data_IF_984829691302
#
_entry.id   IF_984829691302
#
_cell.length_a   1.000
_cell.length_b   1.000
_cell.length_c   1.000
_cell.angle_alpha   90.00
_cell.angle_beta   90.00
_cell.angle_gamma   90.00
#
_symmetry.space_group_name_H-M   'P 1'
#
loop_
_entity.id
_entity.type
_entity.pdbx_description
1 polymer ?
#
# COMPACT_ATOMS: atom_id res chain seq x y z
N UNK A 1 6.80 -3.44 20.65
CA UNK A 1 6.64 -3.70 19.31
C UNK A 1 6.14 -5.06 19.02
N UNK A 2 5.31 -5.33 18.12
CA UNK A 2 4.87 -6.69 17.71
C UNK A 2 4.12 -6.76 16.49
N UNK A 3 3.93 -8.09 16.20
CA UNK A 3 3.29 -8.62 15.02
C UNK A 3 1.52 -8.51 15.04
N UNK A 4 0.75 -7.90 14.21
CA UNK A 4 -0.44 -8.00 14.47
C UNK A 4 -1.03 -8.68 13.44
N UNK A 5 -2.08 -9.94 12.98
CA UNK A 5 -2.23 -10.89 12.07
C UNK A 5 -3.70 -10.04 11.76
N UNK A 6 -4.17 -9.87 10.51
CA UNK A 6 -5.43 -9.03 10.37
C UNK A 6 -5.84 -10.09 9.27
N UNK A 7 -7.11 -10.95 9.67
CA UNK A 7 -8.05 -11.62 8.46
C UNK A 7 -8.77 -10.65 7.78
N UNK A 8 -8.49 -10.81 6.30
CA UNK A 8 -9.58 -10.18 5.54
C UNK A 8 -10.43 -11.46 5.54
N UNK A 9 -11.71 -10.82 5.70
CA UNK A 9 -12.87 -11.78 6.02
C UNK A 9 -13.77 -12.10 4.61
N UNK A 10 -12.81 -11.14 3.27
CA UNK A 10 -13.78 -11.30 1.65
C UNK A 10 -12.90 -12.16 1.07
N UNK A 11 -11.59 -12.30 1.68
CA UNK A 11 -11.03 -13.22 0.47
C UNK A 11 -10.48 -14.39 1.65
N UNK A 12 -10.48 -14.35 2.33
CA UNK A 12 -9.94 -15.57 3.58
C UNK A 12 -8.33 -15.29 3.99
N UNK A 13 -7.68 -14.22 3.41
CA UNK A 13 -6.31 -14.36 3.55
C UNK A 13 -5.01 -13.52 4.80
N UNK A 14 -5.03 -13.94 5.47
CA UNK A 14 -4.10 -13.54 6.97
C UNK A 14 -3.14 -12.48 6.40
N UNK A 15 -3.09 -11.06 7.02
CA UNK A 15 -2.09 -10.62 6.56
C UNK A 15 -1.32 -10.66 7.56
N UNK A 16 -0.13 -10.32 8.37
CA UNK A 16 0.99 -10.03 9.04
C UNK A 16 1.37 -8.36 9.18
N UNK A 17 1.43 -7.83 10.12
CA UNK A 17 1.51 -6.43 10.14
C UNK A 17 2.93 -6.51 11.60
N UNK A 18 3.80 -4.99 11.45
CA UNK A 18 5.04 -4.65 12.50
C UNK A 18 4.10 -3.42 12.62
N UNK A 19 3.92 -3.87 14.01
CA UNK A 19 3.13 -2.72 14.56
C UNK A 19 4.27 -2.10 16.06
N UNK A 20 4.01 -0.82 15.72
CA UNK A 20 5.06 0.59 16.29
C UNK A 20 4.20 1.39 16.63
N UNK A 21 3.59 1.33 17.85
CA UNK A 21 2.64 1.84 18.77
C UNK A 21 3.62 3.51 19.18
N UNK A 22 3.82 4.46 18.90
CA UNK A 22 3.67 5.71 19.18
C UNK A 22 2.61 6.61 20.22
N UNK A 23 3.39 7.54 21.19
CA UNK A 23 2.51 8.65 21.73
C UNK A 23 2.45 9.65 20.83
N UNK A 24 0.97 10.26 19.73
CA UNK A 24 1.12 11.42 19.02
C UNK A 24 0.85 12.39 20.42
N UNK A 25 1.74 13.66 20.60
CA UNK A 25 1.71 14.43 21.02
C UNK A 25 0.92 15.43 20.71
N UNK A 26 0.90 15.95 19.41
CA UNK A 26 -0.62 16.49 19.19
C UNK A 26 -2.23 16.42 19.24
N UNK A 27 -2.18 15.23 19.20
CA UNK A 27 -3.87 14.49 19.73
C UNK A 27 -3.71 14.08 21.00
N UNK A 28 -2.40 14.06 21.72
CA UNK A 28 -2.71 13.74 23.22
C UNK A 28 -3.34 11.65 23.14
N UNK A 29 -2.51 11.26 22.40
CA UNK A 29 -3.18 9.73 22.69
C UNK A 29 -2.17 8.75 21.78
N UNK A 30 -2.13 7.20 22.26
CA UNK A 30 -2.02 6.24 22.07
C UNK A 30 -2.60 6.07 20.65
N UNK A 31 -1.09 6.31 19.48
CA UNK A 31 -1.74 5.52 18.23
C UNK A 31 -0.17 4.65 17.66
N UNK A 32 -0.62 3.84 16.78
CA UNK A 32 0.29 2.91 16.58
C UNK A 32 0.19 3.17 14.52
N UNK A 33 1.51 2.82 13.99
CA UNK A 33 2.00 2.82 12.83
C UNK A 33 2.14 1.17 12.13
N UNK A 34 1.46 0.74 11.80
CA UNK A 34 1.58 -0.74 10.55
C UNK A 34 2.37 -0.91 9.90
N UNK A 35 2.98 -1.72 9.71
CA UNK A 35 4.04 -1.92 8.48
C UNK A 35 3.46 -3.23 7.57
N UNK A 36 3.18 -3.63 6.02
CA UNK A 36 3.21 -4.87 6.11
C UNK A 36 3.75 -5.02 5.93
N UNK A 37 4.21 -6.56 6.68
CA UNK A 37 5.40 -7.56 6.55
C UNK A 37 4.94 -8.48 5.47
N UNK A 38 3.89 -8.73 5.09
CA UNK A 38 3.91 -9.98 4.20
C UNK A 38 2.29 -11.06 4.30
N UNK A 39 1.99 -11.50 3.97
CA UNK A 39 0.50 -13.09 4.21
C UNK A 39 1.44 -13.93 5.03
N UNK A 40 0.21 -14.38 5.52
CA UNK A 40 0.71 -15.42 6.62
C UNK A 40 0.10 -17.07 5.66
N UNK A 41 0.83 -17.78 5.38
CA UNK A 41 0.57 -19.12 4.92
C UNK A 41 0.14 -20.10 5.90
N UNK A 42 -1.62 -20.64 5.29
CA UNK A 42 -2.38 -21.42 6.38
C UNK A 42 -1.64 -22.85 6.82
N UNK A 43 -1.03 -23.39 5.80
CA UNK A 43 -0.41 -24.66 6.17
C UNK A 43 0.75 -24.81 6.71
N UNK A 44 1.87 -23.69 6.81
CA UNK A 44 3.39 -23.44 7.45
C UNK A 44 3.22 -22.68 8.36
N UNK A 45 2.24 -21.52 8.44
CA UNK A 45 2.01 -20.91 9.66
C UNK A 45 3.18 -19.73 9.64
N UNK A 46 4.67 -19.63 8.47
CA UNK A 46 4.83 -18.56 8.24
C UNK A 46 4.55 -17.05 7.11
N UNK A 47 5.49 -16.50 7.48
CA UNK A 47 5.19 -14.76 6.79
C UNK A 47 5.56 -14.97 5.77
N UNK A 48 5.06 -15.35 4.52
CA UNK A 48 5.59 -15.18 2.96
C UNK A 48 5.11 -13.37 2.98
N UNK A 49 7.01 -13.03 2.60
CA UNK A 49 6.98 -11.50 2.08
C UNK A 49 6.35 -11.10 0.65
N UNK A 50 5.26 -10.23 0.71
CA UNK A 50 4.31 -9.55 -0.12
C UNK A 50 5.50 -8.28 -1.13
N UNK A 51 5.67 -9.14 -2.42
CA UNK A 51 6.15 -8.14 -3.42
C UNK A 51 6.23 -6.82 -2.78
N UNK A 52 7.32 -5.73 -3.00
CA UNK A 52 7.32 -4.81 -2.28
C UNK A 52 6.20 -3.91 -3.15
N UNK A 53 5.38 -3.24 -3.01
CA UNK A 53 4.89 -2.20 -3.90
C UNK A 53 5.83 -1.15 -4.51
N UNK A 54 6.60 -1.33 -5.51
CA UNK A 54 6.82 -0.26 -6.30
C UNK A 54 6.13 0.77 -6.84
N UNK A 55 6.27 1.81 -5.83
CA UNK A 55 5.42 3.07 -6.42
C UNK A 55 6.51 2.96 -8.03
N UNK A 56 5.73 3.19 -8.50
CA UNK A 56 5.73 3.59 -10.09
C UNK A 56 6.88 5.22 -9.74
N UNK A 57 8.15 4.51 -10.28
CA UNK A 57 8.66 5.74 -9.44
C UNK A 57 7.93 7.07 -10.20
N UNK A 58 8.46 8.29 -9.19
CA UNK A 58 8.54 9.39 -9.66
C UNK A 58 10.33 9.24 -10.31
N UNK A 59 10.06 8.69 -11.52
CA UNK A 59 11.02 8.54 -12.93
C UNK A 59 10.46 10.38 -13.20
N UNK A 60 11.25 10.84 -12.67
CA UNK A 60 12.04 11.61 -13.68
C UNK A 60 12.21 11.90 -14.76
N UNK A 61 11.47 11.06 -16.02
CA UNK A 61 11.48 10.97 -17.07
C UNK A 61 11.41 12.31 -17.73
N UNK A 62 12.86 13.01 -17.76
CA UNK A 62 12.57 14.33 -18.61
C UNK A 62 12.38 14.53 -19.43
N UNK A 63 11.71 13.61 -20.35
CA UNK A 63 10.57 13.55 -21.70
C UNK A 63 9.66 13.73 -20.73
N UNK A 64 8.59 14.69 -21.25
CA UNK A 64 6.96 14.86 -21.07
C UNK A 64 6.33 13.50 -21.36
N UNK A 65 5.22 12.90 -20.66
CA UNK A 65 4.34 11.95 -21.11
C UNK A 65 3.54 12.71 -22.64
N UNK A 66 3.22 11.67 -23.82
CA UNK A 66 2.58 12.43 -24.79
C UNK A 66 1.69 12.90 -24.20
N UNK A 67 1.13 13.79 -23.90
CA UNK A 67 -0.53 14.27 -23.87
C UNK A 67 -1.46 13.50 -24.75
N UNK A 68 -2.22 13.37 -23.76
CA UNK A 68 -3.79 12.55 -24.45
C UNK A 68 -4.34 12.89 -25.53
N UNK A 69 -4.80 12.27 -27.11
CA UNK A 69 -5.62 13.27 -27.90
C UNK A 69 -6.53 14.36 -27.83
N UNK A 70 -6.05 15.47 -28.00
CA UNK A 70 -6.48 17.12 -28.05
C UNK A 70 -7.72 16.79 -28.26
N UNK A 71 -8.98 17.34 -27.86
CA UNK A 71 -10.29 17.11 -28.11
C UNK A 71 -10.62 17.99 -29.32
N UNK A 72 -11.58 17.27 -30.16
CA UNK A 72 -11.70 17.89 -31.61
C UNK A 72 -12.42 19.38 -31.09
N UNK A 73 -12.06 20.50 -31.76
CA UNK A 73 -12.75 21.68 -30.97
C UNK A 73 -13.95 22.07 -32.28
N UNK A 74 -13.89 21.42 -33.61
CA UNK A 74 -14.69 21.66 -34.62
C UNK A 74 -15.11 20.64 -35.29
N UNK A 75 -16.68 20.79 -35.41
CA UNK A 75 -17.06 19.66 -36.30
C UNK A 75 -17.79 20.30 -37.80
N UNK A 76 -17.26 20.12 -39.10
CA UNK A 76 -18.19 20.08 -40.03
C UNK A 76 -18.94 18.97 -40.65
N UNK A 77 -20.33 19.64 -40.45
CA UNK A 77 -20.83 18.30 -41.41
C UNK A 77 -20.71 18.93 -43.05
#
# INVERSE_FOLDING_TARGET
MGIVYQKNKKTGITYAYRNEPYWDKEKQQSRAKRTLIGKLDPDTGEIIPTRAYRKKGTKTSETPSKRGPVPITKVRR
#
